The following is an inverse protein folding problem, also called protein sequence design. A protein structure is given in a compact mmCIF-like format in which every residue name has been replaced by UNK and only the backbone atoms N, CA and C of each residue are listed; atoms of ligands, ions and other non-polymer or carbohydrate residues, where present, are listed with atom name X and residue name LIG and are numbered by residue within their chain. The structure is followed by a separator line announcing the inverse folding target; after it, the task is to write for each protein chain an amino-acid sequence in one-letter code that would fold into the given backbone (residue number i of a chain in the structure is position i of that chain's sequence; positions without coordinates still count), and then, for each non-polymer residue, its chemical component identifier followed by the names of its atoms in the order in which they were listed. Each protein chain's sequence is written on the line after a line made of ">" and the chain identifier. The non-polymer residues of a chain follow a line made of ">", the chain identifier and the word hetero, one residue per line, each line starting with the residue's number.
data_IF_743256874478
#
_entry.id   IF_743256874478
#
_cell.length_a   1.000
_cell.length_b   1.000
_cell.length_c   1.000
_cell.angle_alpha   90.00
_cell.angle_beta   90.00
_cell.angle_gamma   90.00
#
_symmetry.space_group_name_H-M   'P 1'
#
loop_
_entity.id
_entity.type
_entity.pdbx_description
1 polymer ?
#
# COMPACT_ATOMS: atom_id res chain seq x y z
N UNK A 1 -23.36 -63.85 -63.59
CA UNK A 1 -23.72 -64.08 -62.12
C UNK A 1 -23.41 -62.64 -61.33
N UNK A 2 -23.29 -61.53 -61.32
CA UNK A 2 -22.41 -60.37 -60.52
C UNK A 2 -23.41 -59.96 -59.51
N UNK A 3 -22.51 -59.90 -58.45
CA UNK A 3 -22.95 -59.26 -57.31
C UNK A 3 -22.31 -58.22 -57.35
N UNK A 4 -22.69 -57.10 -57.27
CA UNK A 4 -22.49 -55.39 -56.95
C UNK A 4 -22.23 -54.90 -55.00
N UNK A 5 -21.72 -54.92 -54.99
CA UNK A 5 -21.04 -54.29 -53.48
C UNK A 5 -20.99 -53.01 -53.76
N UNK A 6 -22.43 -52.38 -52.82
CA UNK A 6 -22.54 -50.84 -52.26
C UNK A 6 -21.51 -50.61 -51.17
N UNK A 7 -20.44 -49.76 -51.27
CA UNK A 7 -19.96 -49.43 -49.96
C UNK A 7 -20.74 -47.60 -50.29
N UNK A 8 -21.04 -47.90 -48.56
CA UNK A 8 -21.68 -46.89 -47.82
C UNK A 8 -20.49 -45.76 -47.91
N UNK A 9 -20.45 -44.33 -47.60
CA UNK A 9 -19.32 -43.40 -47.82
C UNK A 9 -19.96 -42.56 -46.10
N UNK A 10 -19.69 -42.93 -44.73
CA UNK A 10 -20.47 -42.35 -44.18
C UNK A 10 -19.37 -41.32 -43.91
N UNK A 11 -20.33 -40.23 -44.31
CA UNK A 11 -19.70 -38.61 -43.66
C UNK A 11 -19.54 -38.57 -41.92
N UNK A 12 -18.63 -38.50 -41.25
CA UNK A 12 -18.49 -38.48 -39.81
C UNK A 12 -18.24 -36.18 -39.90
N UNK A 13 -19.37 -35.79 -39.82
CA UNK A 13 -19.42 -34.29 -38.97
C UNK A 13 -18.46 -34.28 -38.22
N UNK A 14 -16.91 -34.02 -38.16
CA UNK A 14 -16.48 -34.07 -36.64
C UNK A 14 -16.70 -31.95 -36.61
N UNK A 15 -17.57 -31.56 -35.57
CA UNK A 15 -17.84 -30.48 -34.86
C UNK A 15 -16.42 -30.41 -33.87
N UNK A 16 -15.63 -29.63 -34.39
CA UNK A 16 -14.38 -28.56 -33.65
C UNK A 16 -15.38 -28.10 -32.81
N UNK A 17 -15.50 -28.18 -31.55
CA UNK A 17 -15.55 -26.59 -30.71
C UNK A 17 -14.19 -26.62 -30.54
N UNK A 18 -14.27 -25.21 -30.76
CA UNK A 18 -12.87 -24.50 -30.35
C UNK A 18 -13.50 -23.90 -28.95
N UNK A 19 -13.13 -24.30 -27.92
CA UNK A 19 -13.39 -23.43 -26.80
C UNK A 19 -12.04 -22.70 -27.30
N UNK A 20 -12.95 -21.20 -27.05
CA UNK A 20 -11.84 -20.28 -27.23
C UNK A 20 -11.21 -20.31 -25.41
N UNK A 21 -10.41 -20.60 -25.08
CA UNK A 21 -9.69 -20.16 -23.55
C UNK A 21 -9.91 -18.74 -24.21
N UNK A 22 -10.91 -18.06 -23.21
CA UNK A 22 -10.60 -16.17 -23.07
C UNK A 22 -9.66 -16.59 -22.02
N UNK A 23 -8.88 -15.78 -22.58
CA UNK A 23 -7.87 -15.25 -21.96
C UNK A 23 -7.63 -13.97 -20.44
N UNK A 24 -7.59 -15.00 -19.49
CA UNK A 24 -7.81 -14.07 -18.30
C UNK A 24 -7.47 -12.68 -18.15
N UNK A 25 -8.34 -11.86 -17.99
CA UNK A 25 -7.76 -10.46 -18.08
C UNK A 25 -7.25 -10.38 -17.10
N UNK A 26 -5.94 -9.93 -17.36
CA UNK A 26 -4.75 -9.33 -16.16
C UNK A 26 -4.75 -8.12 -15.88
N UNK A 27 -4.47 -7.76 -14.67
CA UNK A 27 -4.11 -6.27 -14.55
C UNK A 27 -2.95 -6.27 -13.39
N UNK A 28 -1.98 -5.42 -13.35
CA UNK A 28 -0.92 -5.29 -12.40
C UNK A 28 -0.92 -4.38 -11.77
N UNK A 29 -0.91 -4.53 -10.39
CA UNK A 29 -0.56 -3.26 -9.47
C UNK A 29 0.52 -3.33 -8.67
N UNK A 30 0.88 -2.10 -8.52
CA UNK A 30 2.33 -1.94 -7.54
C UNK A 30 2.19 -1.61 -6.18
N UNK A 31 3.16 -1.98 -5.40
CA UNK A 31 2.97 -1.45 -4.06
C UNK A 31 4.49 -1.55 -3.41
N UNK A 32 4.48 -0.81 -2.24
CA UNK A 32 6.17 -0.97 -1.48
C UNK A 32 6.05 -2.24 -0.77
N UNK A 33 6.93 -3.27 -0.67
CA UNK A 33 6.77 -4.70 0.24
C UNK A 33 7.18 -4.00 1.85
N UNK A 34 7.96 -2.74 2.06
CA UNK A 34 8.01 -2.35 3.52
C UNK A 34 7.58 -1.88 3.92
N UNK A 35 6.31 -1.31 3.10
CA UNK A 35 5.00 -0.77 4.48
C UNK A 35 4.08 -1.39 4.21
N UNK A 36 3.38 -1.45 5.66
CA UNK A 36 2.53 -2.35 6.38
C UNK A 36 1.22 -2.03 5.36
N UNK A 37 0.62 -1.09 5.40
CA UNK A 37 -0.57 -0.25 4.41
C UNK A 37 -0.43 -0.58 3.58
N UNK A 38 0.55 -0.35 2.40
CA UNK A 38 0.40 -0.59 1.57
C UNK A 38 0.67 -2.01 0.69
N UNK A 39 1.01 -3.15 1.63
CA UNK A 39 0.80 -4.77 1.69
C UNK A 39 -0.72 -4.81 1.77
N UNK A 40 -1.15 -4.87 2.85
CA UNK A 40 -2.41 -5.12 3.37
C UNK A 40 -3.44 -4.45 2.59
N UNK A 41 -3.55 -3.19 1.65
CA UNK A 41 -4.24 -3.01 1.00
C UNK A 41 -4.39 -3.35 -0.24
N UNK A 42 -3.05 -3.24 -0.69
CA UNK A 42 -2.97 -4.04 -1.76
C UNK A 42 -3.35 -5.67 -2.28
N UNK A 43 -3.13 -6.28 -1.03
CA UNK A 43 -3.40 -7.81 -1.41
C UNK A 43 -4.61 -8.16 -1.06
N UNK A 44 -5.31 -7.29 0.12
CA UNK A 44 -7.06 -7.15 -0.07
C UNK A 44 -7.92 -6.78 -1.61
N UNK A 45 -7.59 -5.76 -1.83
CA UNK A 45 -8.24 -5.11 -3.13
C UNK A 45 -7.70 -6.18 -4.19
N UNK A 46 -5.93 -6.84 -4.58
CA UNK A 46 -6.00 -8.06 -5.29
C UNK A 46 -6.66 -9.33 -5.33
N UNK A 47 -6.87 -9.57 -4.21
CA UNK A 47 -8.09 -10.91 -3.48
C UNK A 47 -9.20 -10.51 -4.08
N UNK A 48 -10.26 -9.50 -3.86
CA UNK A 48 -11.23 -8.85 -4.30
C UNK A 48 -11.47 -9.00 -5.77
N UNK A 49 -10.64 -8.40 -6.53
CA UNK A 49 -10.71 -8.57 -8.28
C UNK A 49 -10.19 -9.84 -8.72
N UNK A 50 -9.80 -10.59 -8.25
CA UNK A 50 -9.45 -12.08 -8.23
C UNK A 50 -10.65 -12.83 -8.26
N UNK A 51 -11.33 -13.21 -7.31
CA UNK A 51 -12.23 -13.47 -6.59
C UNK A 51 -13.94 -13.15 -7.06
N UNK A 52 -14.08 -11.79 -7.33
CA UNK A 52 -15.34 -11.12 -7.64
C UNK A 52 -15.15 -10.48 -8.72
N UNK A 53 -14.20 -10.06 -9.30
CA UNK A 53 -14.27 -9.41 -10.82
C UNK A 53 -13.56 -10.34 -12.13
N UNK A 54 -12.89 -11.59 -11.66
CA UNK A 54 -12.41 -12.12 -12.57
C UNK A 54 -11.13 -12.59 -13.28
N UNK A 55 -10.44 -11.13 -12.62
CA UNK A 55 -9.01 -10.71 -13.24
C UNK A 55 -8.06 -11.52 -12.99
N UNK A 56 -7.08 -12.05 -12.95
CA UNK A 56 -5.78 -12.33 -12.83
C UNK A 56 -4.95 -11.28 -12.69
N UNK A 57 -4.46 -11.19 -11.23
CA UNK A 57 -3.50 -10.07 -10.62
C UNK A 57 -2.73 -10.14 -10.44
N UNK A 58 -1.43 -9.47 -10.72
CA UNK A 58 -0.15 -9.14 -11.12
C UNK A 58 0.59 -8.37 -10.24
N UNK A 59 1.32 -8.53 -9.00
CA UNK A 59 1.38 -7.70 -7.67
C UNK A 59 2.94 -7.75 -8.11
N UNK A 60 3.44 -6.27 -7.96
CA UNK A 60 4.72 -6.10 -7.69
C UNK A 60 5.37 -5.06 -6.96
N UNK A 61 6.37 -5.56 -6.04
CA UNK A 61 7.54 -5.16 -4.92
C UNK A 61 7.48 -4.25 -5.71
N UNK A 62 7.64 -2.44 -5.48
CA UNK A 62 9.11 -1.67 -6.16
C UNK A 62 8.93 -0.71 -5.41
N UNK A 63 9.99 0.55 -5.15
CA UNK A 63 10.73 1.36 -4.53
C UNK A 63 8.99 2.67 -4.73
N UNK A 64 8.92 3.88 -4.16
CA UNK A 64 7.91 4.93 -4.08
C UNK A 64 7.96 5.09 -5.13
N UNK A 65 9.01 5.74 -5.95
CA UNK A 65 9.50 6.29 -6.86
C UNK A 65 9.20 5.49 -8.87
N UNK A 66 9.35 4.33 -8.46
CA UNK A 66 9.57 3.33 -9.61
C UNK A 66 7.60 2.87 -9.67
N UNK A 67 6.90 2.75 -8.46
CA UNK A 67 5.68 2.73 -8.37
C UNK A 67 4.60 4.13 -9.12
N UNK A 68 5.08 5.24 -8.72
CA UNK A 68 4.56 6.89 -9.06
C UNK A 68 5.05 6.14 -11.05
N UNK A 69 6.45 5.76 -11.25
CA UNK A 69 6.86 5.96 -12.78
C UNK A 69 5.97 5.09 -13.27
N UNK A 70 5.75 3.54 -12.72
CA UNK A 70 5.19 2.37 -13.36
C UNK A 70 3.70 2.81 -13.51
N UNK A 71 2.82 3.32 -13.37
CA UNK A 71 1.49 3.81 -12.90
C UNK A 71 1.13 5.15 -14.44
N UNK A 72 2.28 5.51 -14.25
CA UNK A 72 1.95 6.91 -14.98
C UNK A 72 2.60 6.59 -16.68
N UNK A 73 3.57 5.59 -16.90
CA UNK A 73 3.85 5.04 -18.12
C UNK A 73 2.86 4.07 -18.30
N UNK A 74 1.97 3.21 -17.66
CA UNK A 74 1.14 2.41 -18.35
C UNK A 74 1.85 0.68 -17.95
N UNK A 75 2.83 1.07 -17.01
CA UNK A 75 3.87 -0.63 -16.89
C UNK A 75 2.92 -1.04 -15.64
N UNK A 76 2.44 -0.36 -14.72
CA UNK A 76 1.52 -0.81 -13.83
C UNK A 76 0.12 0.31 -14.62
N UNK A 77 -0.92 -0.87 -13.87
CA UNK A 77 -2.18 -0.47 -13.95
C UNK A 77 -3.06 0.25 -13.12
N UNK A 78 -2.33 -0.02 -11.64
CA UNK A 78 -3.02 0.68 -10.56
C UNK A 78 -1.92 0.70 -9.30
N UNK A 79 -2.16 1.72 -8.42
CA UNK A 79 -1.35 1.77 -7.15
C UNK A 79 -2.55 1.77 -6.29
N UNK A 80 -2.16 1.84 -5.18
CA UNK A 80 -3.31 2.14 -4.05
C UNK A 80 -2.31 2.61 -2.93
N UNK A 81 -1.09 3.24 -2.86
CA UNK A 81 -0.31 3.87 -1.84
C UNK A 81 -0.06 5.32 -1.89
N UNK A 82 -1.19 5.86 -3.03
CA UNK A 82 -0.93 7.27 -2.96
C UNK A 82 -1.19 8.35 -1.84
N UNK A 83 -0.22 8.57 -1.23
CA UNK A 83 -0.46 9.69 0.12
C UNK A 83 -0.44 11.13 -0.34
N UNK A 84 -1.43 11.97 -0.37
CA UNK A 84 -1.71 12.79 -0.74
C UNK A 84 -2.35 13.90 0.25
N UNK A 85 -2.45 15.03 -0.09
CA UNK A 85 -1.78 16.15 -0.63
C UNK A 85 0.10 16.03 -0.11
N UNK A 86 0.42 15.57 0.85
CA UNK A 86 1.74 16.42 1.33
C UNK A 86 3.02 14.83 1.16
N UNK A 87 2.33 14.02 1.66
CA UNK A 87 3.53 12.87 1.45
C UNK A 87 4.10 12.47 -0.19
N UNK A 88 3.27 12.17 -0.92
CA UNK A 88 3.74 12.25 -2.18
C UNK A 88 3.59 13.37 -3.12
N UNK A 89 3.44 14.60 -2.45
CA UNK A 89 3.20 15.96 -3.18
C UNK A 89 3.99 15.95 -4.46
N UNK A 90 5.08 15.94 -4.24
CA UNK A 90 6.88 15.60 -5.67
C UNK A 90 6.22 14.77 -6.93
N UNK A 91 5.46 13.52 -6.37
CA UNK A 91 5.40 12.65 -6.88
C UNK A 91 3.90 12.88 -7.97
N UNK A 92 3.10 13.53 -7.70
CA UNK A 92 1.50 13.84 -7.58
C UNK A 92 1.83 14.88 -8.96
N UNK A 93 2.72 15.90 -8.49
CA UNK A 93 2.93 17.47 -9.19
C UNK A 93 3.13 16.73 -10.41
N UNK A 94 4.48 15.62 -10.47
CA UNK A 94 5.15 15.51 -11.79
C UNK A 94 4.34 14.01 -12.95
N UNK A 95 3.39 13.27 -12.60
CA UNK A 95 2.62 12.58 -12.52
C UNK A 95 1.01 12.64 -12.61
N UNK A 96 0.62 13.77 -12.26
CA UNK A 96 -1.57 14.25 -12.29
C UNK A 96 -1.49 14.29 -13.19
N UNK A 97 -1.09 14.82 -14.49
CA UNK A 97 -1.74 14.79 -15.88
C UNK A 97 -1.30 13.27 -16.71
N UNK A 98 -0.83 12.45 -16.13
CA UNK A 98 -0.60 10.92 -16.80
C UNK A 98 -1.70 10.00 -16.18
N UNK A 99 -2.51 10.45 -15.04
CA UNK A 99 -2.75 9.15 -13.70
C UNK A 99 -4.21 9.51 -13.94
N UNK A 100 -4.73 8.76 -13.43
CA UNK A 100 -6.62 8.68 -13.36
C UNK A 100 -6.56 8.85 -11.68
N UNK A 101 -6.76 9.53 -10.61
CA UNK A 101 -7.32 9.44 -9.43
C UNK A 101 -8.63 9.00 -8.81
N UNK A 102 -8.90 7.61 -8.70
CA UNK A 102 -9.97 7.19 -8.32
C UNK A 102 -10.47 7.37 -7.14
N UNK A 103 -9.83 8.41 -6.52
CA UNK A 103 -10.13 8.84 -4.73
C UNK A 103 -9.42 8.14 -3.58
N UNK A 104 -9.73 8.64 -2.30
CA UNK A 104 -9.25 8.03 -0.95
C UNK A 104 -9.77 6.34 -0.67
N UNK A 105 -8.82 5.83 -0.59
CA UNK A 105 -9.10 4.00 0.04
C UNK A 105 -8.93 4.29 1.55
N UNK A 106 -8.06 5.52 1.88
CA UNK A 106 -7.94 5.45 3.28
C UNK A 106 -8.11 7.24 3.52
N UNK A 107 -8.84 7.56 4.58
CA UNK A 107 -8.89 9.01 5.27
C UNK A 107 -8.69 8.69 6.46
N UNK A 108 -7.83 10.34 6.87
CA UNK A 108 -7.18 10.67 8.31
C UNK A 108 -5.80 10.09 8.35
N UNK A 109 -4.87 9.94 7.60
CA UNK A 109 -3.37 9.29 7.14
C UNK A 109 -2.62 10.60 7.76
N UNK A 110 -1.72 10.08 8.12
CA UNK A 110 -1.12 11.25 9.14
C UNK A 110 0.41 10.03 9.04
N UNK A 111 1.80 11.10 8.96
CA UNK A 111 3.08 11.13 9.18
C UNK A 111 3.71 11.50 10.06
N UNK A 112 4.91 11.25 10.56
CA UNK A 112 5.63 12.09 11.52
C UNK A 112 6.61 11.53 12.33
N UNK A 113 7.13 12.25 13.04
CA UNK A 113 8.20 11.37 13.93
C UNK A 113 7.28 11.20 14.88
N UNK A 114 7.86 9.67 15.60
CA UNK A 114 6.91 8.94 16.63
C UNK A 114 8.30 8.66 17.47
N UNK A 115 7.55 8.28 18.68
CA UNK A 115 8.37 7.69 20.14
C UNK A 115 7.66 6.89 20.98
N UNK A 116 7.84 6.37 21.43
CA UNK A 116 7.38 5.94 22.74
C UNK A 116 6.84 6.83 24.00
N UNK A 117 5.35 6.37 24.59
CA UNK A 117 4.86 7.28 25.56
C UNK A 117 5.65 7.54 26.58
N UNK A 118 6.73 6.64 26.91
CA UNK A 118 7.51 6.93 28.22
C UNK A 118 8.33 7.95 28.12
N UNK A 119 8.87 7.87 26.69
CA UNK A 119 9.98 9.57 25.98
C UNK A 119 9.02 10.30 26.68
N UNK A 120 10.20 11.38 27.31
CA UNK A 120 9.33 12.70 27.91
C UNK A 120 9.02 13.63 26.50
N UNK A 121 10.50 13.46 25.60
CA UNK A 121 9.70 14.33 24.28
C UNK A 121 8.50 14.79 23.95
N UNK A 122 8.09 15.77 23.39
CA UNK A 122 6.32 15.71 22.93
C UNK A 122 6.51 16.44 21.82
N UNK A 123 7.51 17.24 21.44
CA UNK A 123 7.76 17.95 20.12
C UNK A 123 9.02 17.50 19.65
N UNK A 124 9.24 17.60 18.09
CA UNK A 124 10.28 17.73 17.49
C UNK A 124 11.41 18.89 17.58
N UNK A 125 10.66 19.98 18.27
CA UNK A 125 11.79 20.93 19.09
C UNK A 125 12.49 20.50 20.16
N UNK A 126 12.14 19.63 21.31
CA UNK A 126 12.63 18.70 22.32
C UNK A 126 13.63 18.25 22.27
N UNK A 127 13.63 17.70 20.49
CA UNK A 127 15.12 16.86 20.28
C UNK A 127 16.73 17.76 20.15
N UNK A 128 16.14 18.69 20.39
CA UNK A 128 17.29 19.88 20.00
C UNK A 128 18.10 19.17 21.44
N UNK A 129 17.39 19.14 22.61
CA UNK A 129 18.46 19.52 23.94
C UNK A 129 18.52 18.08 23.90
N UNK A 130 17.48 16.76 23.65
CA UNK A 130 17.22 16.05 24.61
C UNK A 130 18.71 14.93 23.65
N UNK A 131 19.66 14.69 24.58
CA UNK A 131 20.98 14.14 24.33
C UNK A 131 20.35 12.24 24.39
N UNK A 132 19.21 11.86 24.58
CA UNK A 132 18.94 10.60 25.03
C UNK A 132 18.57 10.00 23.76
N UNK A 133 17.76 10.33 22.67
CA UNK A 133 18.00 10.62 21.93
C UNK A 133 19.76 9.54 20.26
N UNK A 134 20.76 10.30 21.33
CA UNK A 134 22.05 9.96 20.81
C UNK A 134 21.82 10.47 19.55
N UNK A 135 21.18 11.83 19.09
CA UNK A 135 21.22 12.55 17.27
C UNK A 135 21.27 11.37 16.42
N UNK A 136 20.11 10.53 16.46
CA UNK A 136 19.50 9.52 15.96
C UNK A 136 17.77 9.62 15.69
N UNK A 137 17.73 9.43 14.81
CA UNK A 137 15.98 8.93 14.07
C UNK A 137 16.34 7.97 12.81
N UNK A 138 15.52 6.99 13.25
CA UNK A 138 15.19 5.78 12.34
C UNK A 138 14.47 5.42 11.67
N UNK A 139 14.68 5.85 10.23
CA UNK A 139 13.78 5.73 9.31
C UNK A 139 13.55 4.27 8.46
N UNK A 140 12.98 4.70 7.69
CA UNK A 140 12.33 3.52 6.42
C UNK A 140 13.82 3.40 5.21
N UNK A 141 12.71 3.25 3.88
CA UNK A 141 13.52 3.36 2.76
C UNK A 141 13.68 4.60 2.20
N UNK A 142 14.80 4.96 1.60
CA UNK A 142 15.30 6.39 1.37
C UNK A 142 14.25 6.48 -0.14
N UNK A 143 14.19 7.88 0.06
CA UNK A 143 13.11 8.16 -1.21
C UNK A 143 11.36 8.50 -0.68
N UNK A 144 11.14 7.69 0.27
CA UNK A 144 9.99 7.51 0.95
C UNK A 144 9.77 9.08 1.14
N UNK A 145 8.29 9.39 1.19
CA UNK A 145 7.94 10.63 0.85
C UNK A 145 7.99 10.87 3.01
N UNK A 146 7.83 9.89 3.54
CA UNK A 146 8.31 10.22 5.77
C UNK A 146 9.78 10.84 5.43
N UNK A 147 10.12 9.86 4.50
CA UNK A 147 11.87 10.13 4.94
C UNK A 147 12.03 11.85 4.17
N UNK A 148 12.13 12.18 3.09
CA UNK A 148 11.87 13.61 2.68
C UNK A 148 11.66 14.69 3.22
N UNK A 149 10.04 14.05 3.93
CA UNK A 149 10.04 15.10 4.97
C UNK A 149 10.94 15.28 6.49
N UNK A 150 11.16 13.95 6.39
CA UNK A 150 12.02 13.84 7.66
C UNK A 150 13.78 14.57 7.82
N UNK A 151 13.99 14.55 6.29
CA UNK A 151 15.28 15.51 6.09
C UNK A 151 14.98 16.99 5.77
N UNK A 152 13.93 17.22 5.68
CA UNK A 152 13.40 18.86 6.18
C UNK A 152 12.77 18.95 6.84
N UNK A 153 12.69 18.64 7.99
CA UNK A 153 11.94 18.60 9.58
C UNK A 153 13.52 18.62 9.94
N UNK A 154 14.61 18.24 10.27
CA UNK A 154 16.00 17.85 10.18
C UNK A 154 16.17 19.41 10.54
N UNK A 155 16.28 19.58 8.55
CA UNK A 155 16.91 21.32 8.41
C UNK A 155 16.02 22.13 9.31
N UNK A 156 14.91 22.25 8.93
CA UNK A 156 13.21 23.10 9.52
C UNK A 156 13.91 23.57 10.94
N UNK A 157 13.45 22.33 11.60
CA UNK A 157 13.53 22.45 13.49
C UNK A 157 15.39 22.86 13.98
N UNK A 158 16.62 23.00 13.07
CA UNK A 158 17.80 23.38 13.08
C UNK A 158 18.25 21.88 13.98
N UNK A 159 18.12 20.47 13.76
CA UNK A 159 18.26 19.49 14.57
C UNK A 159 19.73 19.09 13.86
N UNK A 160 20.99 20.14 14.22
CA UNK A 160 22.02 20.21 14.10
C UNK A 160 22.87 18.68 14.40
N UNK A 161 23.69 17.81 13.62
CA UNK A 161 23.80 16.48 14.21
C UNK A 161 23.14 14.70 14.14
N UNK A 162 21.89 15.44 13.94
CA UNK A 162 20.96 14.79 13.80
C UNK A 162 21.90 13.59 12.56
N UNK A 163 21.04 12.20 12.65
CA UNK A 163 21.37 11.31 11.75
C UNK A 163 19.98 10.67 11.28
N UNK A 164 19.58 10.70 10.10
CA UNK A 164 18.12 9.93 9.45
C UNK A 164 18.92 8.73 8.97
N UNK A 165 18.87 7.81 9.93
CA UNK A 165 19.33 6.47 9.12
C UNK A 165 18.20 5.37 8.59
N UNK A 166 18.78 5.45 7.03
CA UNK A 166 17.67 4.85 6.45
C UNK A 166 17.89 3.49 6.81
N UNK A 167 16.99 2.78 6.37
CA UNK A 167 16.67 1.46 6.78
C UNK A 167 15.51 0.73 5.94
N UNK A 168 14.41 -0.32 6.40
CA UNK A 168 13.19 -0.68 5.99
C UNK A 168 12.23 -0.52 6.70
N UNK A 169 10.89 -0.57 6.42
CA UNK A 169 9.64 -0.89 7.66
C UNK A 169 9.88 -1.71 8.23
N UNK A 170 10.82 -2.92 7.75
CA UNK A 170 10.67 -3.95 9.09
C UNK A 170 12.23 -3.75 9.70
N UNK A 171 12.85 -3.00 9.26
CA UNK A 171 14.00 -2.82 9.77
C UNK A 171 13.96 -1.74 11.14
N UNK A 172 13.41 -0.44 10.71
CA UNK A 172 12.52 0.14 11.97
C UNK A 172 12.17 -0.13 12.85
N UNK A 173 10.99 -1.14 12.45
CA UNK A 173 10.62 -1.72 13.35
C UNK A 173 10.92 -2.45 14.23
N UNK A 174 11.73 -3.37 13.97
CA UNK A 174 13.03 -4.29 14.68
C UNK A 174 13.76 -3.79 15.30
N UNK A 175 14.17 -2.06 15.33
CA UNK A 175 15.14 -0.87 16.41
C UNK A 175 13.84 -0.42 16.94
N UNK A 176 12.83 -0.46 17.02
CA UNK A 176 11.75 0.15 17.89
C UNK A 176 12.09 -0.94 18.74
N UNK A 177 11.33 -2.42 18.59
CA UNK A 177 11.17 -3.42 19.03
C UNK A 177 12.05 -3.84 20.32
N UNK A 178 13.39 -3.48 19.65
CA UNK A 178 14.35 -3.49 20.72
C UNK A 178 14.78 -2.68 21.70
N UNK A 179 14.04 -1.63 21.38
CA UNK A 179 14.88 -0.30 22.24
C UNK A 179 13.71 -0.29 23.70
N UNK A 180 12.06 -0.38 23.12
CA UNK A 180 11.05 -0.47 23.90
C UNK A 180 10.70 -1.02 24.87
N UNK A 181 11.11 -2.71 25.21
CA UNK A 181 11.19 -3.09 26.48
C UNK A 181 12.37 -2.49 27.40
N UNK A 182 13.47 -2.15 27.13
CA UNK A 182 14.75 -1.12 27.82
C UNK A 182 14.16 0.14 28.39
N UNK A 183 13.22 0.39 27.64
CA UNK A 183 12.61 2.06 27.95
C UNK A 183 13.48 3.08 27.39
N UNK A 184 14.23 2.56 26.66
CA UNK A 184 15.69 3.39 25.49
C UNK A 184 14.69 4.55 25.06
N UNK A 185 15.10 5.39 24.71
CA UNK A 185 15.17 6.65 24.17
C UNK A 185 14.87 6.23 22.58
N UNK A 186 13.77 6.49 21.98
CA UNK A 186 14.02 6.07 20.02
C UNK A 186 13.34 6.93 19.28
N UNK A 187 13.38 7.88 18.36
CA UNK A 187 12.52 8.06 17.21
C UNK A 187 12.47 7.71 15.73
N UNK A 188 11.67 7.37 15.67
CA UNK A 188 11.53 6.75 14.48
C UNK A 188 10.45 7.49 13.75
N UNK A 189 10.73 7.35 11.90
CA UNK A 189 9.66 7.86 11.48
C UNK A 189 8.36 7.05 11.25
N UNK A 190 7.01 7.33 11.06
CA UNK A 190 5.97 6.33 11.24
C UNK A 190 4.84 7.01 10.54
N UNK A 191 3.82 6.64 10.32
CA UNK A 191 2.41 6.73 10.04
C UNK A 191 1.14 6.28 10.58
N UNK A 192 0.09 6.87 10.56
CA UNK A 192 -1.09 5.77 10.27
C UNK A 192 -1.69 5.68 9.39
N UNK A 193 -2.50 4.56 8.76
CA UNK A 193 -2.16 3.18 9.55
C UNK A 193 -1.34 2.44 9.71
N UNK A 194 -0.86 2.18 10.79
CA UNK A 194 -0.11 1.16 10.91
C UNK A 194 0.18 0.20 12.25
N UNK A 195 0.19 -1.24 11.95
CA UNK A 195 -0.10 -2.18 13.28
C UNK A 195 1.27 -2.03 14.35
N UNK A 196 2.03 -1.10 14.28
CA UNK A 196 2.65 -0.82 15.47
C UNK A 196 2.44 0.08 16.53
N UNK A 197 1.24 1.08 16.11
CA UNK A 197 0.03 1.72 17.51
C UNK A 197 -0.35 0.42 18.26
N UNK A 198 -0.94 -0.56 17.34
CA UNK A 198 -1.68 -1.73 18.12
C UNK A 198 -0.54 -2.69 19.41
N UNK A 199 0.72 -2.67 19.11
CA UNK A 199 1.58 -3.55 19.36
C UNK A 199 2.54 -2.55 20.86
N UNK A 200 2.84 -1.62 20.61
CA UNK A 200 3.76 -0.42 21.72
C UNK A 200 2.53 0.82 21.22
N UNK A 201 2.46 1.11 22.78
CA UNK A 201 1.91 2.60 23.41
C UNK A 201 3.41 3.60 22.63
N UNK A 202 2.80 4.41 21.56
CA UNK A 202 3.63 5.39 21.13
C UNK A 202 2.56 6.79 20.63
N UNK A 203 3.16 7.75 20.46
CA UNK A 203 2.78 8.98 20.37
C UNK A 203 3.41 9.66 19.23
N UNK A 204 3.32 10.50 18.25
CA UNK A 204 3.81 11.59 16.87
C UNK A 204 4.14 12.60 18.13
N UNK A 205 5.58 13.23 17.92
CA UNK A 205 6.07 14.33 18.28
C UNK A 205 5.68 15.32 17.41
N UNK A 206 5.07 16.74 18.32
CA UNK A 206 4.13 17.51 17.48
C UNK A 206 5.34 18.04 16.81
N UNK A 207 4.79 18.86 15.62
CA UNK A 207 5.30 19.20 14.96
C UNK A 207 5.07 20.63 14.24
N UNK A 208 5.29 21.63 15.51
CA UNK A 208 4.93 23.05 15.09
C UNK A 208 5.09 24.40 14.28
N UNK A 209 6.05 23.47 12.90
CA UNK A 209 6.62 24.38 11.95
C UNK A 209 5.60 23.62 10.63
N UNK A 210 4.60 22.74 10.79
CA UNK A 210 3.99 21.81 10.22
C UNK A 210 4.17 21.25 8.34
N UNK A 211 6.13 20.76 8.72
CA UNK A 211 6.75 20.20 7.84
C UNK A 211 6.18 18.54 7.30
N UNK A 212 5.57 17.84 8.52
CA UNK A 212 4.64 16.67 8.13
C UNK A 212 3.55 17.20 7.61
N UNK A 213 2.76 18.14 7.73
CA UNK A 213 1.43 18.81 6.85
C UNK A 213 0.38 18.67 7.85
N UNK A 214 -1.39 18.57 7.47
CA UNK A 214 -1.90 18.13 8.14
C UNK A 214 -2.63 16.28 8.13
N UNK A 215 -3.47 16.02 8.36
CA UNK A 215 -3.91 14.66 7.85
C UNK A 215 -4.40 14.70 6.04
N UNK A 216 -4.15 13.50 6.07
CA UNK A 216 -3.73 13.18 4.27
C UNK A 216 -4.93 12.07 4.29
N UNK A 217 -4.82 12.14 2.61
CA UNK A 217 -5.62 10.26 2.40
C UNK A 217 -4.78 9.64 1.95
N UNK A 218 -4.85 8.34 1.80
CA UNK A 218 -4.10 7.62 0.76
C UNK A 218 -5.15 7.31 -0.28
N UNK A 219 -4.61 7.31 -1.90
CA UNK A 219 -5.23 6.98 -3.11
C UNK A 219 -5.05 5.96 -3.79
N UNK A 220 -6.14 5.48 -4.14
CA UNK A 220 -5.90 4.83 -5.44
C UNK A 220 -6.13 5.19 -6.97
N UNK A 221 -4.72 5.19 -7.38
CA UNK A 221 -4.10 5.88 -8.65
C UNK A 221 -4.38 4.78 -9.62
N UNK A 222 -4.93 5.05 -11.10
CA UNK A 222 -4.57 4.03 -12.10
C UNK A 222 -3.85 4.36 -13.14
N UNK A 223 -3.28 3.89 -14.10
CA UNK A 223 -2.93 4.37 -15.40
C UNK A 223 -3.97 4.96 -16.22
N UNK A 224 -3.81 5.83 -17.42
CA UNK A 224 -4.83 6.52 -18.12
C UNK A 224 -5.82 5.28 -18.75
N UNK A 225 -5.09 4.23 -19.05
CA UNK A 225 -5.35 3.17 -20.01
C UNK A 225 -6.69 2.35 -18.86
N UNK A 226 -6.52 2.13 -17.87
CA UNK A 226 -6.91 1.52 -17.18
C UNK A 226 -8.65 1.07 -17.02
N UNK A 227 -9.69 2.35 -17.27
CA UNK A 227 -10.64 2.60 -17.26
C UNK A 227 -11.35 1.58 -18.46
N UNK A 228 -10.44 1.80 -19.32
CA UNK A 228 -11.10 1.28 -20.74
C UNK A 228 -10.15 -0.42 -20.81
N UNK A 229 -9.13 -1.02 -19.99
CA UNK A 229 -8.65 -2.27 -20.45
C UNK A 229 -9.51 -3.17 -19.01
N UNK A 230 -9.93 -2.38 -18.08
CA UNK A 230 -10.38 -3.06 -16.92
C UNK A 230 -11.26 -2.69 -16.33
N UNK A 231 -12.82 -1.85 -16.45
CA UNK A 231 -13.77 -1.35 -16.02
C UNK A 231 -14.16 -1.48 -15.35
N UNK A 232 -14.20 -2.79 -15.19
CA UNK A 232 -14.78 -3.10 -13.21
C UNK A 232 -13.87 -3.18 -12.36
N UNK A 233 -12.42 -3.29 -12.54
CA UNK A 233 -11.68 -2.97 -11.79
C UNK A 233 -11.66 -1.54 -11.27
N UNK A 234 -11.87 -0.52 -12.47
CA UNK A 234 -11.44 0.86 -12.16
C UNK A 234 -13.02 1.43 -11.59
N UNK A 235 -14.34 1.00 -11.72
CA UNK A 235 -15.28 0.64 -10.79
C UNK A 235 -15.20 0.41 -9.22
N UNK A 236 -14.68 -0.69 -9.24
CA UNK A 236 -14.23 -0.97 -7.65
C UNK A 236 -13.09 -0.14 -7.25
N UNK A 237 -11.74 0.23 -7.49
CA UNK A 237 -11.18 1.40 -7.19
C UNK A 237 -11.82 2.48 -6.94
N UNK A 238 -12.90 3.12 -7.15
CA UNK A 238 -13.78 4.40 -6.96
C UNK A 238 -14.35 3.86 -5.95
N UNK A 239 -14.85 2.40 -5.54
CA UNK A 239 -15.67 2.43 -4.17
C UNK A 239 -14.50 1.68 -2.85
N UNK A 240 -13.50 0.98 -3.53
CA UNK A 240 -12.93 0.35 -2.31
C UNK A 240 -12.36 1.89 -0.96
N UNK A 241 -12.72 1.53 -0.02
CA UNK A 241 -12.18 2.29 1.23
C UNK A 241 -12.37 1.67 2.56
N UNK A 242 -11.26 1.47 3.18
CA UNK A 242 -11.13 1.46 4.78
C UNK A 242 -11.77 2.26 5.39
N UNK A 243 -12.61 1.83 6.32
CA UNK A 243 -13.86 2.62 7.38
C UNK A 243 -12.98 3.25 8.38
N UNK A 244 -11.95 2.74 8.84
CA UNK A 244 -11.15 2.37 9.75
C UNK A 244 -9.90 2.17 10.11
N UNK A 245 -8.66 2.73 10.45
CA UNK A 245 -7.49 2.52 11.06
C UNK A 245 -7.25 0.49 11.50
N UNK A 246 -8.36 0.55 12.25
CA UNK A 246 -8.84 -1.17 12.57
C UNK A 246 -9.02 -1.76 11.77
N UNK A 247 -10.17 -1.50 11.31
CA UNK A 247 -10.16 -2.61 9.79
C UNK A 247 -8.99 -3.21 8.95
N UNK A 248 -8.34 -2.05 8.62
CA UNK A 248 -6.93 -2.26 7.74
C UNK A 248 -5.68 -2.78 8.70
N UNK A 249 -6.34 -2.58 10.09
CA UNK A 249 -5.18 -3.06 11.07
C UNK A 249 -5.32 -4.84 11.38
N UNK A 250 -6.62 -4.84 11.08
CA UNK A 250 -6.53 -6.80 11.02
C UNK A 250 -5.66 -7.22 10.27
N UNK A 251 -5.64 -6.52 8.88
CA UNK A 251 -5.32 -7.63 7.97
C UNK A 251 -3.20 -7.53 8.61
N UNK A 252 -3.01 -6.06 8.52
CA UNK A 252 -1.67 -5.74 9.00
C UNK A 252 -1.10 -6.38 10.48
N UNK A 253 -2.30 -6.74 11.13
CA UNK A 253 -1.76 -7.67 12.55
C UNK A 253 -1.29 -8.90 11.87
N UNK A 254 -2.24 -9.66 11.19
CA UNK A 254 -2.39 -11.09 10.66
C UNK A 254 -0.57 -11.20 10.19
N UNK A 255 -0.89 -10.07 9.23
CA UNK A 255 0.71 -10.03 8.50
C UNK A 255 1.88 -10.41 9.19
N UNK A 256 1.81 -8.88 10.43
CA UNK A 256 2.80 -9.52 11.24
C UNK A 256 3.20 -10.29 12.25
N UNK A 257 1.95 -11.10 12.50
CA UNK A 257 2.11 -12.35 13.29
C UNK A 257 2.53 -13.66 12.26
N UNK A 258 2.89 -13.16 10.87
CA UNK A 258 3.55 -14.37 10.75
C UNK A 258 2.61 -14.86 9.14
N UNK A 259 1.63 -14.61 9.26
CA UNK A 259 0.51 -15.14 7.84
C UNK A 259 0.90 -14.36 6.84
N UNK A 260 1.01 -14.95 5.41
CA UNK A 260 1.71 -14.57 4.21
C UNK A 260 0.50 -13.59 3.73
N UNK A 261 1.01 -12.60 2.95
CA UNK A 261 -0.38 -11.50 2.59
C UNK A 261 -1.57 -11.79 1.82
N UNK A 262 -1.03 -13.04 1.38
CA UNK A 262 -2.35 -13.12 0.58
C UNK A 262 -3.11 -13.79 1.24
N UNK A 263 -2.53 -14.96 2.02
CA UNK A 263 -3.23 -15.44 3.09
C UNK A 263 -4.00 -14.62 3.93
N UNK A 264 -3.71 -13.42 4.73
CA UNK A 264 -4.44 -12.61 5.50
C UNK A 264 -5.31 -12.38 4.60
N UNK A 265 -5.22 -11.69 3.45
CA UNK A 265 -5.99 -11.37 2.83
C UNK A 265 -7.29 -11.98 2.46
N UNK A 266 -7.38 -13.23 2.42
CA UNK A 266 -8.76 -14.07 1.72
C UNK A 266 -8.98 -14.29 2.81
N UNK A 267 -7.98 -14.52 4.00
CA UNK A 267 -9.21 -14.46 5.25
C UNK A 267 -9.73 -13.53 5.88
N UNK A 268 -9.42 -12.73 5.46
CA UNK A 268 -9.79 -11.01 5.49
C UNK A 268 -11.44 -10.68 4.70
N UNK A 269 -10.95 -11.33 3.64
CA UNK A 269 -12.10 -11.03 2.30
C UNK A 269 -13.68 -12.12 2.97
N UNK A 270 -12.83 -13.31 2.87
CA UNK A 270 -14.08 -14.37 3.50
C UNK A 270 -14.63 -14.02 5.07
N UNK A 271 -14.00 -12.87 5.76
CA UNK A 271 -14.62 -12.36 7.19
C UNK A 271 -15.83 -11.25 6.63
N UNK A 272 -15.80 -10.65 5.97
CA UNK A 272 -16.01 -9.58 5.59
C UNK A 272 -16.47 -9.32 4.05
N UNK A 273 -17.92 -10.06 4.36
CA UNK A 273 -18.43 -10.43 2.65
C UNK A 273 -19.55 -9.32 2.41
N UNK A 274 -20.22 -8.65 3.32
CA UNK A 274 -20.93 -6.94 3.17
C UNK A 274 -19.71 -6.08 2.93
N UNK A 275 -18.57 -5.92 3.37
CA UNK A 275 -17.60 -4.87 2.72
C UNK A 275 -17.30 -5.06 1.46
N UNK A 276 -16.81 -6.44 1.19
CA UNK A 276 -16.69 -6.93 -0.09
C UNK A 276 -18.03 -6.06 -1.09
N UNK A 277 -19.04 -6.84 -1.08
CA UNK A 277 -20.02 -6.28 -1.25
C UNK A 277 -20.91 -4.84 -2.02
N UNK A 278 -20.12 -4.07 -0.50
CA UNK A 278 -20.36 -2.21 -0.88
C UNK A 278 -19.14 -2.29 -2.12
N UNK A 279 -18.18 -2.59 -1.77
CA UNK A 279 -16.74 -2.05 -3.08
C UNK A 279 -17.02 -2.84 -4.56
N UNK A 280 -18.53 -3.97 -5.02
CA UNK A 280 -18.39 -4.46 -6.22
C UNK A 280 -19.92 -4.73 -6.65
N UNK A 281 -20.82 -3.62 -5.85
CA UNK A 281 -22.31 -3.44 -6.61
C UNK A 281 -21.83 -2.38 -7.76
N UNK A 282 -22.90 -2.69 -8.41
CA UNK A 282 -22.53 -2.13 -9.73
C UNK A 282 -23.64 -1.02 -9.79
#
# INVERSE_FOLDING_TARGET
>A
MNMRRMLGVGSALLLAMSAGQAMAKEVSIGYVDGWADSVATTNVAAEVIKEKLGYDVKLQAVAAGIMWQGVATGKLDAILSAWLPVTHGEYWAKNKDKVVDFGPNFKDAKIGLIVPEYVKANSIEDLKTDTSFKQKIVGIDAGSGVMIKTEQAIKDYDLTGYKLQASSGAGMTAELGRAYPKQQSIAVTGWVPHWMFAKWKLKFLEDPKGVFGAAETVNSIGSKDLEKKAPEVAAFLKKFQWQSKDEIGEVMLAIQDGAKPEQAAKDWVAKHPERVAEWTAK
#
